data_IF_924407857462
#
_entry.id   IF_924407857462
#
_cell.length_a   1.000
_cell.length_b   1.000
_cell.length_c   1.000
_cell.angle_alpha   90.00
_cell.angle_beta   90.00
_cell.angle_gamma   90.00
#
_symmetry.space_group_name_H-M   'P 1'
#
loop_
_entity.id
_entity.type
_entity.pdbx_description
1 polymer ?
#
# COMPACT_ATOMS: atom_id res chain seq x y z
N UNK A 1 -0.84 9.51 -13.09
CA UNK A 1 -0.36 7.86 -12.94
C UNK A 1 -1.53 7.01 -12.21
N UNK A 2 -2.18 6.24 -12.33
CA UNK A 2 -3.20 5.33 -11.89
C UNK A 2 -2.26 4.12 -11.28
N UNK A 3 -1.59 4.34 -10.08
CA UNK A 3 -1.52 3.47 -9.09
C UNK A 3 -2.53 2.20 -8.61
N UNK A 4 -2.28 1.15 -9.18
CA UNK A 4 -3.40 -0.32 -9.41
C UNK A 4 -2.49 -0.64 -7.72
N UNK A 5 -3.55 -0.35 -6.81
CA UNK A 5 -3.29 -1.05 -5.48
C UNK A 5 -3.17 -2.88 -5.92
N UNK A 6 -2.03 -3.59 -5.37
CA UNK A 6 -2.01 -5.12 -6.16
C UNK A 6 -1.29 -5.60 -4.66
N UNK A 7 -2.92 -6.06 -4.23
CA UNK A 7 -2.73 -7.03 -2.75
C UNK A 7 -3.10 -8.45 -3.10
N UNK A 8 -2.07 -9.09 -2.17
CA UNK A 8 -1.92 -10.71 -2.30
C UNK A 8 -2.57 -10.99 -0.88
N UNK A 9 -3.24 -12.44 -0.56
CA UNK A 9 -3.17 -13.17 0.27
C UNK A 9 -2.09 -13.91 0.53
N UNK A 10 -1.47 -13.81 1.90
CA UNK A 10 -0.73 -15.19 2.21
C UNK A 10 -0.90 -15.25 3.17
N UNK A 11 0.48 -16.69 3.38
CA UNK A 11 0.29 -17.78 4.92
C UNK A 11 0.22 -16.65 5.76
N UNK A 12 1.17 -15.70 6.16
CA UNK A 12 1.23 -14.76 7.11
C UNK A 12 0.62 -13.67 6.92
N UNK A 13 -0.79 -12.87 5.99
CA UNK A 13 -2.08 -12.17 6.05
C UNK A 13 -1.68 -11.64 4.84
N UNK A 14 -2.31 -10.52 4.56
CA UNK A 14 -2.38 -9.71 3.36
C UNK A 14 -1.21 -8.60 3.63
N UNK A 15 -0.65 -8.84 2.28
CA UNK A 15 0.43 -8.10 1.76
C UNK A 15 0.22 -7.44 0.72
N UNK A 16 0.34 -5.73 0.72
CA UNK A 16 0.77 -4.99 0.04
C UNK A 16 1.74 -4.63 -1.17
N UNK A 17 1.40 -4.42 -2.31
CA UNK A 17 2.91 -4.53 -3.23
C UNK A 17 3.25 -3.11 -2.99
N UNK A 18 4.53 -2.63 -2.75
CA UNK A 18 4.54 -1.11 -3.02
C UNK A 18 5.27 -1.44 -4.54
N UNK A 19 4.95 -0.15 -5.68
CA UNK A 19 5.81 -0.23 -7.27
C UNK A 19 7.43 0.01 -6.54
N UNK A 20 7.70 -0.59 -7.97
CA UNK A 20 9.12 -0.61 -8.10
C UNK A 20 9.80 1.02 -8.14
N UNK A 21 8.94 1.77 -8.72
CA UNK A 21 9.56 2.95 -9.03
C UNK A 21 9.61 3.60 -7.72
N UNK A 22 8.52 3.16 -6.64
CA UNK A 22 8.86 3.91 -5.54
C UNK A 22 9.85 3.28 -4.54
N UNK A 23 9.83 2.18 -4.63
CA UNK A 23 11.11 1.58 -3.67
C UNK A 23 12.50 2.12 -4.23
N UNK A 24 13.10 2.12 -5.60
CA UNK A 24 13.94 2.96 -6.39
C UNK A 24 14.28 4.10 -5.84
N UNK A 25 13.11 4.82 -5.68
CA UNK A 25 13.10 6.82 -5.61
C UNK A 25 13.52 6.50 -4.11
N UNK A 26 13.15 5.71 -3.34
CA UNK A 26 13.26 5.63 -1.72
C UNK A 26 14.44 5.23 -1.06
N UNK A 27 14.66 4.36 -2.15
CA UNK A 27 16.36 3.42 -1.89
C UNK A 27 15.83 2.22 -1.00
N UNK A 28 14.71 1.68 -0.85
CA UNK A 28 13.92 1.01 0.42
C UNK A 28 14.28 -0.77 -0.33
N UNK A 29 14.88 -1.40 0.94
CA UNK A 29 15.69 -2.36 0.95
C UNK A 29 14.60 -3.22 1.77
N UNK A 30 14.50 -5.00 1.75
CA UNK A 30 13.85 -5.43 2.67
C UNK A 30 14.02 -5.81 4.19
N UNK A 31 14.96 -5.07 4.93
CA UNK A 31 15.02 -4.46 5.88
C UNK A 31 14.88 -3.46 6.79
N UNK A 32 14.05 -2.92 5.45
CA UNK A 32 13.14 -1.47 6.15
C UNK A 32 12.22 -1.41 6.27
N UNK A 33 11.92 -1.07 7.77
CA UNK A 33 10.55 -0.56 8.49
C UNK A 33 9.80 0.65 7.24
N UNK A 34 8.68 0.68 7.33
CA UNK A 34 7.98 1.62 7.11
C UNK A 34 6.80 1.69 7.58
N UNK A 35 6.40 2.58 7.87
CA UNK A 35 4.95 3.42 8.96
C UNK A 35 4.19 3.83 7.77
N UNK A 36 2.99 3.45 8.28
CA UNK A 36 1.76 3.93 7.45
C UNK A 36 0.55 4.40 8.67
N UNK A 37 0.55 5.85 8.09
CA UNK A 37 -0.20 6.74 8.60
C UNK A 37 -1.51 6.58 7.67
N UNK A 38 -2.66 6.54 8.76
CA UNK A 38 -3.37 6.28 7.97
C UNK A 38 -4.38 7.75 8.29
N UNK A 39 -4.38 8.52 9.28
CA UNK A 39 -4.57 9.44 9.03
C UNK A 39 -4.86 10.74 8.33
N UNK A 40 -3.54 10.48 6.99
CA UNK A 40 -3.86 11.21 5.75
C UNK A 40 -4.61 10.73 4.58
N UNK A 41 -5.09 9.29 4.84
CA UNK A 41 -5.67 8.61 4.09
C UNK A 41 -7.30 9.16 3.89
N UNK A 42 -7.80 9.66 3.02
CA UNK A 42 -9.46 10.32 3.06
C UNK A 42 -10.45 8.42 3.24
N UNK A 43 -10.53 8.70 4.36
CA UNK A 43 -11.39 7.30 4.76
C UNK A 43 -12.54 7.43 4.18
N UNK A 44 -13.56 8.68 3.88
CA UNK A 44 -14.86 8.82 2.86
C UNK A 44 -14.29 8.20 1.89
N UNK A 45 -13.33 8.07 1.05
CA UNK A 45 -13.17 7.31 -0.15
C UNK A 45 -13.04 6.06 -0.30
N UNK A 46 -11.97 5.58 0.96
CA UNK A 46 -12.11 4.46 1.00
C UNK A 46 -13.36 3.52 1.08
N UNK A 47 -14.32 4.27 1.83
CA UNK A 47 -15.57 3.58 2.76
C UNK A 47 -16.51 3.82 1.34
N UNK A 48 -16.10 4.41 0.69
CA UNK A 48 -17.33 4.47 -0.57
C UNK A 48 -16.85 2.89 -1.97
N UNK A 49 -15.61 2.87 -1.62
CA UNK A 49 -15.11 1.74 -2.35
C UNK A 49 -15.70 0.26 -1.87
N UNK A 50 -15.55 -0.30 -0.87
CA UNK A 50 -16.21 -1.03 -0.03
C UNK A 50 -17.75 -1.25 -0.14
N UNK A 51 -18.46 -0.63 -0.39
CA UNK A 51 -20.04 -0.35 -0.59
C UNK A 51 -20.36 -0.36 -2.24
N UNK A 52 -19.35 -0.78 -3.41
CA UNK A 52 -19.53 -0.69 -4.55
C UNK A 52 -19.44 -2.42 -5.19
#
# INVERSE_FOLDING_TARGET
MKFTKKVIKTSGGLVVRVPADIVRLLSLTDKDYVEIDLTKIDLKELNKKSKS
#
